data_IF_816989173133
#
_entry.id   IF_816989173133
#
_cell.length_a   1.000
_cell.length_b   1.000
_cell.length_c   1.000
_cell.angle_alpha   90.00
_cell.angle_beta   90.00
_cell.angle_gamma   90.00
#
_symmetry.space_group_name_H-M   'P 1'
#
loop_
_entity.id
_entity.type
_entity.pdbx_description
1 polymer ?
#
# COMPACT_ATOMS: atom_id res chain seq x y z
N UNK A 1 -8.92 15.43 -34.16
CA UNK A 1 -8.04 16.16 -33.36
C UNK A 1 -8.16 14.67 -32.45
N UNK A 2 -6.80 14.60 -31.85
CA UNK A 2 -7.09 12.97 -31.05
C UNK A 2 -7.60 13.93 -29.55
N UNK A 3 -7.70 12.79 -29.25
CA UNK A 3 -8.62 12.75 -28.04
C UNK A 3 -7.67 12.89 -26.57
N UNK A 4 -8.04 14.30 -25.30
CA UNK A 4 -6.62 14.28 -24.71
C UNK A 4 -7.29 13.75 -23.35
N UNK A 5 -6.09 13.51 -22.66
CA UNK A 5 -6.22 13.05 -21.01
C UNK A 5 -6.02 14.43 -20.44
N UNK A 6 -6.55 14.15 -19.28
CA UNK A 6 -5.92 15.31 -18.13
C UNK A 6 -5.02 14.37 -17.55
N UNK A 7 -4.26 15.53 -16.55
CA UNK A 7 -3.59 14.77 -15.20
C UNK A 7 -2.75 15.73 -14.31
N UNK A 8 -2.93 15.41 -12.96
CA UNK A 8 -2.04 15.90 -12.01
C UNK A 8 -0.61 15.98 -12.34
N UNK A 9 0.26 16.97 -12.47
CA UNK A 9 2.08 16.99 -13.31
C UNK A 9 2.79 16.83 -11.95
N UNK A 10 3.83 16.32 -11.66
CA UNK A 10 4.75 16.56 -10.14
C UNK A 10 5.43 16.97 -11.74
N UNK A 11 6.15 18.49 -10.92
CA UNK A 11 7.39 19.07 -11.70
C UNK A 11 8.71 19.26 -11.26
N UNK A 12 8.38 19.27 -9.65
CA UNK A 12 9.50 19.48 -8.61
C UNK A 12 8.82 19.21 -6.62
N UNK A 13 10.14 19.19 -6.72
CA UNK A 13 9.55 19.41 -4.77
C UNK A 13 9.25 20.54 -4.59
N UNK A 14 8.75 20.97 -3.45
CA UNK A 14 8.05 22.21 -3.07
C UNK A 14 7.12 22.96 -4.15
N UNK A 15 6.59 22.43 -5.05
CA UNK A 15 6.34 22.66 -5.87
C UNK A 15 4.41 22.13 -6.08
N UNK A 16 3.58 22.66 -6.31
CA UNK A 16 1.93 22.33 -6.59
C UNK A 16 2.23 21.64 -7.21
N UNK A 17 0.86 20.26 -7.67
CA UNK A 17 0.99 19.80 -8.90
C UNK A 17 0.55 20.95 -9.70
N UNK A 18 0.42 20.21 -11.25
CA UNK A 18 -0.18 21.44 -12.23
C UNK A 18 -1.11 20.24 -13.01
N UNK A 19 -1.96 21.05 -13.43
CA UNK A 19 -3.19 20.00 -14.35
C UNK A 19 -2.30 20.32 -15.66
N UNK A 20 -2.68 19.27 -16.63
CA UNK A 20 -1.69 19.27 -17.70
C UNK A 20 -3.02 18.46 -18.47
N UNK A 21 -2.93 18.90 -20.10
CA UNK A 21 -3.31 18.39 -21.00
C UNK A 21 -2.30 17.61 -21.81
N UNK A 22 -2.60 16.09 -21.98
CA UNK A 22 -1.78 15.46 -23.24
C UNK A 22 -2.15 14.83 -24.40
N UNK A 23 -2.00 14.02 -25.12
CA UNK A 23 -2.61 12.80 -25.74
C UNK A 23 -2.61 11.82 -25.10
N UNK A 24 -3.97 10.98 -25.11
CA UNK A 24 -3.99 9.35 -24.53
C UNK A 24 -2.51 8.82 -25.87
N UNK A 25 -2.03 8.14 -24.32
CA UNK A 25 -1.12 7.45 -24.57
C UNK A 25 -1.35 6.47 -25.79
N UNK A 26 -0.43 5.46 -26.45
CA UNK A 26 -0.82 4.71 -27.35
C UNK A 26 -0.43 3.36 -26.51
N UNK A 27 -0.75 2.27 -27.04
CA UNK A 27 -0.56 0.72 -26.26
C UNK A 27 1.17 0.52 -26.80
N UNK A 28 2.03 0.34 -26.44
CA UNK A 28 3.43 -0.36 -26.91
C UNK A 28 3.08 -1.55 -27.08
N UNK A 29 4.29 -2.54 -27.75
CA UNK A 29 4.52 -4.00 -27.17
C UNK A 29 4.31 -4.25 -26.21
N UNK A 30 3.42 -5.50 -25.46
CA UNK A 30 3.32 -6.14 -24.16
C UNK A 30 2.48 -4.68 -22.96
N UNK A 31 2.32 -3.94 -23.38
CA UNK A 31 1.41 -3.04 -22.52
C UNK A 31 0.34 -2.63 -23.20
N UNK A 32 -0.67 -2.24 -22.15
CA UNK A 32 -2.16 -1.94 -22.07
C UNK A 32 -2.01 -0.07 -21.68
N UNK A 33 -3.35 0.26 -22.91
CA UNK A 33 -4.06 1.44 -22.20
C UNK A 33 -4.84 1.03 -21.70
N UNK A 34 -5.25 1.88 -20.20
CA UNK A 34 -6.07 2.07 -19.17
C UNK A 34 -6.98 3.38 -18.97
N UNK A 35 -8.03 3.58 -19.24
CA UNK A 35 -9.12 4.42 -18.45
C UNK A 35 -8.60 3.78 -17.18
N UNK A 36 -8.51 5.00 -16.43
CA UNK A 36 -8.52 5.61 -14.75
C UNK A 36 -10.10 5.35 -13.88
N UNK A 37 -10.56 4.25 -13.54
CA UNK A 37 -11.77 4.65 -13.07
C UNK A 37 -11.44 5.27 -11.46
N UNK A 38 -10.62 4.62 -10.72
CA UNK A 38 -9.93 5.19 -9.36
C UNK A 38 -8.23 5.04 -9.36
N UNK A 39 -7.96 5.89 -8.42
CA UNK A 39 -6.53 5.36 -8.04
C UNK A 39 -6.34 6.15 -6.28
N UNK A 40 -5.90 5.53 -5.58
CA UNK A 40 -5.72 6.04 -4.38
C UNK A 40 -4.34 6.82 -4.33
N UNK A 41 -4.53 7.67 -3.42
CA UNK A 41 -4.00 8.52 -2.65
C UNK A 41 -2.67 8.53 -1.48
N UNK A 42 -1.46 8.18 -1.35
CA UNK A 42 -0.59 7.93 -0.55
C UNK A 42 0.71 8.98 0.08
N UNK A 43 0.88 8.57 1.23
CA UNK A 43 1.70 9.27 1.82
C UNK A 43 3.28 9.29 1.32
N UNK A 44 3.74 8.46 0.27
CA UNK A 44 4.72 8.37 -0.43
C UNK A 44 4.22 9.52 -1.88
N UNK A 45 3.52 9.95 -2.29
CA UNK A 45 3.27 11.15 -3.36
C UNK A 45 3.21 12.26 -2.42
N UNK A 46 3.07 12.63 -0.70
CA UNK A 46 3.44 13.82 0.11
C UNK A 46 5.11 13.78 -0.09
N UNK A 47 5.39 12.47 0.36
CA UNK A 47 6.89 12.51 0.30
C UNK A 47 8.03 13.31 -0.51
N UNK A 48 7.64 12.85 -2.11
CA UNK A 48 7.57 13.51 -3.67
C UNK A 48 7.47 15.37 -3.05
N UNK A 49 6.10 15.24 -2.55
CA UNK A 49 6.28 16.81 -2.97
C UNK A 49 7.05 17.71 -1.62
N UNK A 50 7.42 17.01 -0.81
CA UNK A 50 8.18 17.36 0.60
C UNK A 50 9.29 17.15 0.57
N UNK A 51 9.97 16.15 0.16
CA UNK A 51 11.44 16.04 0.88
C UNK A 51 12.25 15.59 -0.63
N UNK A 52 13.23 16.27 -0.78
CA UNK A 52 13.89 15.98 -1.90
C UNK A 52 14.96 14.74 -2.19
N UNK A 53 15.00 14.07 -0.81
CA UNK A 53 15.25 12.74 -0.82
C UNK A 53 14.42 11.77 -1.87
N UNK A 54 12.98 12.14 -2.27
CA UNK A 54 12.18 11.52 -2.92
C UNK A 54 12.66 11.00 -4.76
N UNK A 55 13.60 12.61 -4.87
CA UNK A 55 13.92 12.70 -6.31
C UNK A 55 15.06 11.40 -6.65
N UNK A 56 15.36 10.75 -6.09
CA UNK A 56 16.22 9.75 -6.28
C UNK A 56 15.67 8.72 -7.26
N UNK A 57 14.23 8.21 -5.95
CA UNK A 57 13.18 6.90 -6.64
C UNK A 57 12.25 7.46 -7.83
N UNK A 58 12.50 8.83 -8.18
CA UNK A 58 11.67 9.25 -9.82
C UNK A 58 12.43 9.41 -10.89
N UNK A 59 12.46 8.75 -11.22
CA UNK A 59 12.84 8.41 -12.89
C UNK A 59 12.59 9.23 -13.85
N UNK A 60 11.18 9.93 -13.98
CA UNK A 60 11.06 10.81 -14.82
C UNK A 60 10.63 12.42 -15.02
N UNK A 61 10.86 13.21 -15.37
CA UNK A 61 10.20 14.36 -15.66
C UNK A 61 10.25 14.91 -16.29
N UNK A 62 8.68 16.22 -16.19
CA UNK A 62 7.59 15.70 -15.43
C UNK A 62 7.20 14.31 -15.61
N UNK A 63 6.27 14.52 -14.58
CA UNK A 63 5.69 13.00 -14.46
C UNK A 63 4.02 13.07 -13.83
N UNK A 64 3.29 12.66 -14.68
CA UNK A 64 1.63 12.69 -14.05
C UNK A 64 1.94 11.31 -12.84
N UNK A 65 1.65 11.86 -11.47
CA UNK A 65 1.97 10.91 -9.90
C UNK A 65 0.86 10.04 -10.06
N UNK A 66 0.57 9.23 -8.82
CA UNK A 66 -0.52 8.25 -8.85
C UNK A 66 0.06 6.94 -9.09
N UNK A 67 -0.07 6.65 -8.06
CA UNK A 67 0.57 4.46 -8.19
C UNK A 67 -0.48 3.50 -8.04
N UNK A 68 -1.64 3.95 -7.55
CA UNK A 68 -2.51 3.03 -6.69
C UNK A 68 -3.63 2.91 -7.74
N UNK A 69 -3.72 2.09 -8.79
CA UNK A 69 -4.72 2.19 -10.31
C UNK A 69 -5.73 1.43 -10.31
N UNK A 70 -6.89 1.63 -10.49
CA UNK A 70 -7.64 0.39 -11.17
C UNK A 70 -8.74 1.35 -12.09
N UNK A 71 -9.08 0.29 -13.15
CA UNK A 71 -9.14 0.73 -14.22
C UNK A 71 -10.08 -0.01 -15.17
N UNK A 72 -10.32 0.32 -16.52
CA UNK A 72 -10.60 -0.69 -17.72
C UNK A 72 -9.88 -0.28 -19.52
N UNK A 73 -9.61 -1.63 -19.45
CA UNK A 73 -8.62 -1.42 -20.49
C UNK A 73 -9.37 -0.91 -21.97
N UNK A 74 -8.85 0.28 -22.77
CA UNK A 74 -8.76 0.59 -24.14
C UNK A 74 -8.31 0.68 -25.11
N UNK A 75 -6.81 0.32 -25.02
CA UNK A 75 -6.40 -0.61 -26.18
C UNK A 75 -5.26 -1.14 -25.53
N UNK A 76 -4.92 -2.52 -26.56
CA UNK A 76 -4.30 -3.77 -25.94
C UNK A 76 -2.78 -3.35 -27.35
N UNK A 77 -2.16 -3.92 -26.75
CA UNK A 77 -0.64 -3.84 -27.74
C UNK A 77 -0.19 -4.88 -28.19
N UNK A 78 0.85 -4.77 -29.04
CA UNK A 78 1.33 -6.21 -29.76
C UNK A 78 1.69 -7.35 -28.49
N UNK A 79 1.82 -8.58 -28.91
CA UNK A 79 2.28 -9.56 -27.82
C UNK A 79 1.47 -9.38 -26.18
N UNK A 80 0.40 -8.99 -26.16
CA UNK A 80 -0.14 -9.24 -24.82
C UNK A 80 -1.42 -9.90 -24.81
N UNK A 81 -0.86 -10.80 -24.18
CA UNK A 81 -2.03 -12.31 -24.06
C UNK A 81 -3.17 -12.12 -22.30
N UNK A 82 -3.53 -12.80 -22.90
CA UNK A 82 -4.81 -12.69 -21.78
C UNK A 82 -5.54 -11.43 -21.23
N UNK A 83 -5.26 -10.59 -21.87
CA UNK A 83 -6.19 -9.31 -22.00
C UNK A 83 -6.92 -9.06 -22.62
N UNK A 84 -7.84 -8.00 -22.95
CA UNK A 84 -8.54 -7.35 -24.18
C UNK A 84 -9.48 -6.30 -23.46
N UNK A 85 -9.82 -5.56 -24.69
CA UNK A 85 -10.46 -4.05 -24.51
C UNK A 85 -11.69 -4.50 -23.34
N UNK A 86 -11.97 -3.64 -22.38
CA UNK A 86 -12.89 -3.72 -21.88
C UNK A 86 -12.79 -4.79 -20.37
N UNK A 87 -11.75 -5.18 -20.53
CA UNK A 87 -11.35 -5.65 -18.73
C UNK A 87 -11.04 -5.04 -17.77
N UNK A 88 -11.40 -4.93 -16.90
CA UNK A 88 -11.44 -4.50 -15.95
C UNK A 88 -10.04 -4.74 -14.34
N UNK A 89 -9.44 -4.02 -14.58
CA UNK A 89 -7.87 -4.88 -14.10
C UNK A 89 -7.23 -3.56 -12.83
N UNK A 90 -6.58 -4.02 -11.86
CA UNK A 90 -5.86 -3.56 -10.99
C UNK A 90 -4.51 -3.04 -11.52
N UNK A 91 -3.52 -2.25 -11.27
CA UNK A 91 -2.21 -2.65 -11.74
C UNK A 91 -1.46 -2.52 -10.48
N UNK A 92 -0.45 -3.04 -10.31
CA UNK A 92 0.39 -3.49 -9.49
C UNK A 92 1.50 -2.63 -9.49
N UNK A 93 1.62 -1.27 -8.97
CA UNK A 93 2.45 -0.39 -8.76
C UNK A 93 4.28 -0.88 -8.81
N UNK A 94 4.83 -1.95 -7.85
CA UNK A 94 5.66 -2.41 -8.13
C UNK A 94 6.15 -2.94 -9.00
N UNK A 95 7.46 -2.61 -9.69
CA UNK A 95 7.40 -2.80 -11.08
C UNK A 95 8.91 -2.82 -11.46
N UNK A 96 9.60 -3.77 -11.98
CA UNK A 96 11.35 -4.01 -12.21
C UNK A 96 11.93 -2.82 -12.96
N UNK A 97 13.08 -2.09 -12.44
CA UNK A 97 13.74 -0.85 -13.06
C UNK A 97 13.13 0.62 -12.35
N UNK A 98 12.25 0.93 -11.50
CA UNK A 98 11.89 2.02 -11.17
C UNK A 98 10.64 1.96 -12.57
N UNK A 99 10.29 1.27 -13.26
CA UNK A 99 9.10 1.75 -13.87
C UNK A 99 7.96 2.01 -13.98
N UNK A 100 7.42 1.78 -12.37
CA UNK A 100 5.96 2.03 -11.92
C UNK A 100 5.44 3.16 -11.89
N UNK A 101 3.97 3.18 -12.45
CA UNK A 101 3.10 4.34 -12.52
C UNK A 101 3.30 5.85 -11.37
N UNK A 102 3.51 7.00 -12.18
CA UNK A 102 3.95 8.05 -11.03
C UNK A 102 5.16 8.21 -10.72
N UNK A 103 5.74 7.31 -10.52
CA UNK A 103 7.61 7.39 -10.84
C UNK A 103 8.30 7.00 -11.94
N UNK A 104 8.53 6.29 -12.56
CA UNK A 104 9.06 5.78 -14.02
C UNK A 104 8.29 5.65 -15.08
N UNK A 105 6.90 6.37 -15.05
CA UNK A 105 5.98 6.75 -16.21
C UNK A 105 4.37 7.34 -15.45
N UNK A 106 3.71 8.04 -16.41
CA UNK A 106 2.62 8.72 -15.69
C UNK A 106 1.63 7.61 -15.20
N UNK A 107 1.04 8.13 -14.11
CA UNK A 107 0.47 7.59 -13.41
C UNK A 107 -1.14 7.97 -13.50
N UNK A 108 -1.86 7.46 -12.23
CA UNK A 108 -3.14 7.04 -11.82
C UNK A 108 -3.57 8.60 -11.42
N UNK A 109 -3.24 9.57 -11.41
CA UNK A 109 -3.63 10.97 -11.21
C UNK A 109 -4.27 11.49 -12.24
N UNK A 110 -4.66 10.53 -13.42
CA UNK A 110 -4.98 11.26 -14.61
C UNK A 110 -6.57 10.43 -15.74
N UNK A 111 -7.02 10.98 -16.70
CA UNK A 111 -7.89 9.96 -17.34
C UNK A 111 -7.43 8.85 -17.89
N UNK A 112 -6.33 8.47 -17.99
CA UNK A 112 -5.85 7.23 -18.63
C UNK A 112 -4.12 7.30 -18.21
N UNK A 113 -3.82 5.89 -18.12
CA UNK A 113 -2.35 5.61 -17.80
C UNK A 113 -2.09 4.41 -19.03
N UNK A 114 -0.80 4.14 -18.78
CA UNK A 114 -0.20 2.73 -19.38
C UNK A 114 0.17 1.48 -18.32
N UNK A 115 0.06 0.13 -18.63
CA UNK A 115 0.79 -1.04 -18.22
C UNK A 115 1.55 -1.86 -18.82
N UNK A 116 2.45 -2.40 -17.93
CA UNK A 116 2.68 -3.82 -18.99
C UNK A 116 1.72 -4.58 -18.29
N UNK A 117 1.77 -5.80 -19.38
CA UNK A 117 0.29 -6.79 -19.00
C UNK A 117 0.94 -7.64 -17.77
N UNK A 118 1.88 -8.28 -17.24
CA UNK A 118 2.47 -8.97 -16.38
C UNK A 118 2.14 -8.36 -15.42
N UNK A 119 2.03 -7.16 -15.00
CA UNK A 119 1.57 -6.77 -13.78
C UNK A 119 0.01 -6.02 -13.59
N UNK A 120 -0.84 -6.67 -14.49
CA UNK A 120 -2.05 -5.90 -14.36
C UNK A 120 -2.77 -7.78 -13.52
N UNK A 121 -4.28 -7.24 -12.74
CA UNK A 121 -4.40 -8.36 -11.82
C UNK A 121 -6.04 -7.99 -12.45
N UNK A 122 -6.61 -8.62 -12.85
CA UNK A 122 -8.32 -9.05 -13.30
C UNK A 122 -8.81 -8.80 -12.06
N UNK A 123 -9.85 -7.79 -11.72
CA UNK A 123 -10.33 -7.17 -10.85
C UNK A 123 -11.84 -8.21 -11.04
N UNK A 124 -12.06 -9.04 -9.83
CA UNK A 124 -14.02 -9.78 -9.69
C UNK A 124 -14.87 -8.72 -9.91
N UNK A 125 -15.59 -9.37 -10.74
CA UNK A 125 -16.69 -8.14 -10.48
C UNK A 125 -18.01 -7.92 -9.39
N UNK A 126 -17.48 -8.42 -8.52
CA UNK A 126 -18.27 -8.29 -6.75
C UNK A 126 -17.03 -7.24 -6.21
N UNK A 127 -16.36 -6.94 -6.55
CA UNK A 127 -15.21 -5.92 -6.61
C UNK A 127 -15.36 -4.64 -6.95
N UNK A 128 -15.72 -3.51 -6.18
CA UNK A 128 -15.44 -1.82 -7.21
C UNK A 128 -14.10 -1.26 -7.62
N UNK A 129 -14.35 -0.66 -7.97
CA UNK A 129 -12.53 0.06 -8.49
C UNK A 129 -12.09 0.64 -7.56
N UNK A 130 -12.67 1.52 -6.45
CA UNK A 130 -12.56 1.87 -5.06
C UNK A 130 -11.56 1.31 -4.38
N UNK A 131 -12.57 -0.08 -4.30
CA UNK A 131 -11.62 -1.05 -3.01
C UNK A 131 -10.52 -1.74 -3.92
N UNK A 132 -10.70 -1.83 -5.34
CA UNK A 132 -9.25 -2.45 -6.11
C UNK A 132 -8.50 -1.34 -6.33
N UNK A 133 -8.47 0.02 -6.12
CA UNK A 133 -7.59 1.01 -6.03
C UNK A 133 -6.99 0.61 -4.92
N UNK A 134 -7.20 1.12 -3.46
CA UNK A 134 -6.56 1.03 -2.49
C UNK A 134 -5.83 -0.70 -2.05
N UNK A 135 -6.24 -1.57 -2.92
CA UNK A 135 -5.56 -2.92 -2.88
C UNK A 135 -4.40 -3.18 -3.52
N UNK A 136 -4.16 -1.98 -4.41
CA UNK A 136 -2.75 -2.08 -5.37
C UNK A 136 -1.67 -1.21 -4.66
N UNK A 137 -1.98 -0.72 -2.88
CA UNK A 137 -0.58 -0.10 -2.22
C UNK A 137 -0.95 -0.64 -1.05
N UNK A 138 -2.11 -0.19 0.17
CA UNK A 138 -2.07 -0.21 1.11
C UNK A 138 -2.44 -1.48 1.41
N UNK A 139 -3.29 -2.10 0.39
CA UNK A 139 -3.61 -3.62 0.81
C UNK A 139 -2.64 -4.58 0.69
N UNK A 140 -1.64 -4.40 -0.62
CA UNK A 140 -0.32 -5.42 -0.89
C UNK A 140 0.83 -4.97 -0.13
N UNK A 141 0.88 -3.90 0.85
CA UNK A 141 2.15 -3.22 1.50
C UNK A 141 1.91 -4.10 2.65
N UNK A 142 0.67 -4.16 3.12
CA UNK A 142 0.26 -4.60 4.76
C UNK A 142 -0.02 -6.02 4.23
N UNK A 143 -0.41 -6.77 3.00
CA UNK A 143 -0.78 -8.07 3.28
C UNK A 143 0.96 -9.18 2.75
N UNK A 144 1.57 -7.97 2.33
CA UNK A 144 3.28 -8.97 1.89
C UNK A 144 3.72 -8.86 3.08
N UNK A 145 3.40 -7.70 4.10
CA UNK A 145 4.57 -7.39 5.28
C UNK A 145 3.73 -8.94 6.18
N UNK A 146 2.44 -9.22 6.18
CA UNK A 146 2.15 -10.41 7.18
C UNK A 146 1.90 -11.24 6.30
N UNK A 147 1.68 -11.65 5.71
CA UNK A 147 1.92 -13.19 4.59
C UNK A 147 2.93 -13.61 4.12
N UNK A 148 3.72 -12.39 3.25
CA UNK A 148 5.07 -12.79 2.46
C UNK A 148 6.19 -12.80 3.27
N UNK A 149 6.27 -11.49 4.14
CA UNK A 149 7.58 -11.17 4.79
C UNK A 149 7.42 -12.16 6.30
N UNK A 150 6.35 -12.12 7.13
CA UNK A 150 5.71 -12.20 8.11
C UNK A 150 5.72 -13.95 7.80
N UNK A 151 5.23 -14.50 7.04
CA UNK A 151 5.03 -15.81 7.03
C UNK A 151 3.20 -16.12 7.95
N UNK A 152 2.67 -15.30 8.24
CA UNK A 152 1.53 -15.17 9.08
C UNK A 152 0.38 -16.51 8.61
N UNK A 153 0.29 -17.08 9.48
CA UNK A 153 -0.82 -18.22 8.99
C UNK A 153 -1.61 -18.86 10.05
N UNK A 154 -2.37 -20.28 9.94
CA UNK A 154 -2.84 -20.11 11.43
C UNK A 154 -2.54 -21.03 12.38
N UNK A 155 -2.72 -20.14 13.46
CA UNK A 155 -2.39 -20.64 14.63
C UNK A 155 -1.27 -19.34 15.20
N UNK A 156 -0.70 -18.85 14.04
CA UNK A 156 0.51 -18.38 14.28
C UNK A 156 -0.03 -17.14 15.44
N UNK A 157 1.27 -16.63 16.56
CA UNK A 157 0.98 -15.51 17.85
C UNK A 157 1.70 -14.31 16.73
N UNK A 158 1.00 -13.36 16.53
CA UNK A 158 1.26 -12.36 15.78
C UNK A 158 1.04 -11.16 16.07
N UNK A 159 2.24 -10.29 16.58
CA UNK A 159 2.13 -8.90 17.13
C UNK A 159 1.85 -7.85 15.77
N UNK A 160 1.33 -6.77 15.97
CA UNK A 160 0.77 -5.81 15.12
C UNK A 160 1.48 -4.32 15.76
N UNK A 161 2.14 -3.63 15.66
CA UNK A 161 2.40 -2.57 15.95
C UNK A 161 1.93 -1.32 15.22
N UNK A 162 1.02 -0.17 15.77
CA UNK A 162 0.76 1.10 14.87
C UNK A 162 -0.28 0.71 14.16
N UNK A 163 -1.69 0.87 14.55
CA UNK A 163 -3.23 0.63 13.70
C UNK A 163 -3.00 2.43 13.41
N UNK A 164 -2.88 2.61 11.45
CA UNK A 164 -2.81 3.30 10.74
C UNK A 164 -3.63 2.98 9.84
N UNK A 165 -3.33 3.32 8.56
CA UNK A 165 -4.18 2.68 7.39
C UNK A 165 -3.90 1.16 7.29
N UNK A 166 -2.15 1.36 6.93
CA UNK A 166 -1.19 -0.36 6.52
C UNK A 166 -1.94 -1.21 8.11
N UNK A 167 -1.88 -0.69 9.55
CA UNK A 167 -1.36 -1.85 10.59
C UNK A 167 -3.23 -2.04 10.71
N UNK A 168 -4.19 -1.33 10.18
CA UNK A 168 -5.32 -1.73 10.44
C UNK A 168 -5.94 -3.24 9.27
N UNK A 169 -4.99 -2.63 8.10
CA UNK A 169 -5.19 -3.58 6.84
C UNK A 169 -4.29 -5.22 7.21
N UNK A 170 -3.52 -4.56 7.77
CA UNK A 170 -2.47 -5.68 8.37
C UNK A 170 -3.14 -6.52 9.75
N UNK A 171 -4.07 -6.21 10.67
CA UNK A 171 -4.75 -6.81 11.91
C UNK A 171 -5.74 -7.63 10.75
N UNK A 172 -6.71 -7.50 10.04
CA UNK A 172 -7.63 -8.01 9.47
C UNK A 172 -7.01 -9.20 8.58
N UNK A 173 -5.62 -9.07 7.72
CA UNK A 173 -5.40 -10.02 7.14
C UNK A 173 -4.74 -11.13 8.24
N UNK A 174 -4.19 -10.66 9.12
CA UNK A 174 -3.39 -11.71 10.23
C UNK A 174 -4.65 -12.54 10.88
N UNK A 175 -5.71 -11.91 11.04
CA UNK A 175 -7.14 -12.66 11.58
C UNK A 175 -7.50 -13.58 10.52
N UNK A 176 -8.01 -13.51 9.25
CA UNK A 176 -8.26 -14.03 8.25
C UNK A 176 -7.34 -15.36 7.74
N UNK A 177 -6.29 -15.21 8.17
CA UNK A 177 -5.29 -16.32 7.87
C UNK A 177 -5.40 -17.05 9.26
N UNK A 178 -6.26 -16.56 10.34
CA UNK A 178 -6.44 -17.45 11.66
C UNK A 178 -5.18 -17.59 12.47
N UNK A 179 -4.69 -16.30 12.58
CA UNK A 179 -3.71 -16.13 13.54
C UNK A 179 -4.14 -15.42 14.84
N UNK A 180 -3.51 -15.84 15.59
CA UNK A 180 -3.90 -15.13 16.88
C UNK A 180 -3.10 -13.81 17.19
N UNK A 181 -3.64 -12.99 17.07
CA UNK A 181 -3.24 -11.08 16.76
C UNK A 181 -3.18 -10.61 18.30
N UNK A 182 -1.95 -9.77 18.67
CA UNK A 182 -1.42 -9.36 19.39
C UNK A 182 -1.70 -7.80 19.38
N UNK A 183 -2.29 -6.58 19.63
CA UNK A 183 -2.11 -5.31 18.74
C UNK A 183 -1.53 -3.96 19.92
N UNK A 184 -0.62 -3.37 19.46
CA UNK A 184 0.00 -2.40 19.54
C UNK A 184 -0.27 -0.81 19.53
N UNK A 185 -1.25 -0.08 20.04
CA UNK A 185 -1.42 1.45 19.37
C UNK A 185 -1.31 2.08 21.06
N UNK A 186 -0.87 3.27 20.70
CA UNK A 186 -0.82 4.85 22.00
C UNK A 186 -2.19 5.13 21.84
N UNK A 187 -3.04 5.11 20.72
CA UNK A 187 -4.34 5.47 20.56
C UNK A 187 -5.15 4.32 21.41
N UNK A 188 -6.18 5.00 21.93
CA UNK A 188 -6.91 3.89 22.82
C UNK A 188 -8.17 3.26 21.55
N UNK A 189 -9.27 4.39 20.87
CA UNK A 189 -9.75 4.30 19.81
C UNK A 189 -8.95 3.36 19.05
N UNK A 190 -7.93 3.18 18.26
CA UNK A 190 -7.39 2.43 17.91
C UNK A 190 -7.64 0.96 18.61
N UNK A 191 -7.06 0.50 19.39
CA UNK A 191 -7.10 -0.74 20.21
C UNK A 191 -8.65 -1.32 20.09
N UNK A 192 -9.47 -0.10 20.08
CA UNK A 192 -10.57 -0.80 20.59
C UNK A 192 -11.36 -1.20 19.27
N UNK A 193 -11.04 -0.25 18.50
CA UNK A 193 -11.00 -0.99 16.84
C UNK A 193 -10.87 -2.20 16.24
N UNK A 194 -9.45 -2.20 16.69
CA UNK A 194 -8.52 -3.66 16.39
C UNK A 194 -9.26 -4.78 17.59
N UNK A 195 -9.56 -4.60 18.43
CA UNK A 195 -10.63 -5.60 19.51
C UNK A 195 -11.82 -6.02 18.77
N UNK A 196 -12.80 -4.97 18.44
CA UNK A 196 -13.79 -5.13 17.92
C UNK A 196 -13.84 -6.07 16.52
N UNK A 197 -12.45 -5.49 15.55
CA UNK A 197 -12.26 -6.87 14.32
C UNK A 197 -11.49 -8.06 14.76
N UNK A 198 -11.46 -8.53 15.76
CA UNK A 198 -11.07 -9.48 15.93
C UNK A 198 -9.67 -9.83 16.88
N UNK A 199 -9.04 -8.81 16.72
CA UNK A 199 -7.37 -8.62 17.81
C UNK A 199 -7.80 -9.86 19.14
N UNK A 200 -7.19 -10.72 19.36
CA UNK A 200 -6.93 -11.26 20.30
C UNK A 200 -6.84 -10.69 21.64
N UNK A 201 -5.65 -9.55 21.85
CA UNK A 201 -5.43 -8.62 23.01
C UNK A 201 -4.85 -7.19 22.46
N UNK A 202 -4.61 -6.25 22.93
CA UNK A 202 -4.25 -4.92 22.42
C UNK A 202 -3.92 -4.50 23.70
N UNK A 203 -2.70 -3.63 23.53
CA UNK A 203 -1.95 -2.49 24.81
C UNK A 203 -1.44 -1.70 23.72
N UNK A 204 -1.04 -0.36 25.37
CA UNK A 204 -0.21 0.93 24.56
C UNK A 204 0.79 0.46 23.87
N UNK A 205 2.08 -0.88 24.29
CA UNK A 205 3.36 -1.27 23.83
C UNK A 205 2.97 -2.60 23.48
N UNK A 206 3.90 -2.72 22.47
CA UNK A 206 4.12 -4.32 22.22
C UNK A 206 4.96 -5.11 23.24
N UNK A 207 5.69 -4.12 24.48
CA UNK A 207 6.75 -4.76 25.79
C UNK A 207 5.52 -5.87 26.50
N UNK A 208 4.07 -5.32 26.49
CA UNK A 208 2.96 -5.74 27.47
C UNK A 208 2.86 -7.31 27.14
N UNK A 209 3.47 -7.82 25.75
CA UNK A 209 3.12 -9.25 25.19
C UNK A 209 4.59 -10.04 25.46
N UNK A 210 5.94 -9.50 26.07
CA UNK A 210 7.25 -9.99 25.55
C UNK A 210 6.50 -11.61 26.22
N UNK A 211 6.13 -11.64 27.25
CA UNK A 211 6.05 -12.97 27.88
C UNK A 211 4.72 -14.50 27.54
N UNK A 212 4.22 -13.49 25.81
CA UNK A 212 2.62 -14.30 25.27
C UNK A 212 3.57 -14.82 23.94
N UNK A 213 5.10 -15.29 23.76
CA UNK A 213 5.27 -16.03 22.95
C UNK A 213 5.06 -15.11 21.56
N UNK A 214 4.91 -14.50 20.92
CA UNK A 214 5.22 -14.11 19.50
C UNK A 214 6.02 -14.39 18.81
N UNK A 215 5.38 -14.88 17.97
CA UNK A 215 6.47 -15.64 16.95
C UNK A 215 6.65 -14.43 15.64
N UNK A 216 6.15 -13.94 15.30
CA UNK A 216 6.35 -12.92 14.67
C UNK A 216 5.80 -11.23 15.11
N UNK A 217 6.46 -10.39 14.72
CA UNK A 217 5.77 -9.04 15.01
C UNK A 217 5.96 -8.16 13.99
N UNK A 218 5.20 -7.57 13.22
CA UNK A 218 4.87 -6.50 11.99
C UNK A 218 5.08 -5.09 12.59
N UNK A 219 6.08 -4.18 12.36
CA UNK A 219 5.86 -2.73 12.61
C UNK A 219 5.37 -2.15 11.27
N UNK A 220 4.17 -1.78 11.47
CA UNK A 220 3.65 -0.53 10.74
C UNK A 220 4.08 0.66 11.29
N UNK A 221 4.12 1.09 12.55
CA UNK A 221 5.11 2.45 12.84
C UNK A 221 5.74 2.85 12.33
N UNK A 222 7.28 2.24 12.57
CA UNK A 222 8.40 1.97 12.02
C UNK A 222 8.76 3.62 12.96
N UNK A 223 8.73 4.18 14.24
CA UNK A 223 8.88 4.90 15.18
C UNK A 223 10.09 4.22 15.49
N UNK A 224 10.59 5.13 16.06
CA UNK A 224 12.16 6.12 16.84
C UNK A 224 12.38 4.49 17.76
N UNK A 225 11.46 4.07 18.20
CA UNK A 225 11.58 2.80 19.93
C UNK A 225 10.78 1.51 18.95
N UNK A 226 10.20 1.55 18.29
CA UNK A 226 8.98 0.56 18.00
C UNK A 226 9.93 -1.04 17.28
N UNK A 227 10.22 -0.34 16.55
CA UNK A 227 11.30 -1.61 15.72
C UNK A 227 12.55 -2.62 17.22
N UNK A 228 12.51 -1.64 18.09
CA UNK A 228 13.86 -1.95 18.69
C UNK A 228 12.17 -2.77 20.25
N UNK A 229 11.73 -2.12 20.37
CA UNK A 229 10.68 -3.23 21.13
C UNK A 229 10.01 -4.03 20.69
N UNK A 230 9.82 -4.34 19.47
CA UNK A 230 9.45 -5.51 18.50
C UNK A 230 10.38 -6.06 18.90
N UNK A 231 11.84 -6.11 19.08
CA UNK A 231 13.07 -7.12 19.07
C UNK A 231 13.02 -7.63 20.58
N UNK A 232 12.83 -6.60 21.55
CA UNK A 232 12.77 -7.25 22.69
C UNK A 232 11.21 -8.23 23.48
N UNK A 233 9.99 -7.87 22.42
CA UNK A 233 9.27 -8.50 22.90
C UNK A 233 9.16 -9.78 21.92
N UNK A 234 9.95 -10.22 20.72
CA UNK A 234 9.54 -11.35 19.99
C UNK A 234 9.69 -12.61 20.81
N UNK A 235 9.28 -13.74 20.48
CA UNK A 235 9.92 -14.81 21.17
C UNK A 235 11.60 -14.98 20.01
N UNK A 236 11.88 -15.96 21.14
CA UNK A 236 13.35 -16.75 20.58
C UNK A 236 13.19 -17.60 19.28
N UNK A 237 13.89 -17.04 18.41
CA UNK A 237 13.93 -17.56 16.98
C UNK A 237 12.91 -16.77 16.08
N UNK A 238 12.17 -15.76 17.03
CA UNK A 238 11.31 -15.26 16.09
C UNK A 238 11.98 -14.27 14.84
N UNK A 239 10.42 -13.68 14.60
CA UNK A 239 10.65 -12.89 13.68
C UNK A 239 9.92 -11.34 13.44
N UNK A 240 11.08 -10.07 13.51
CA UNK A 240 10.59 -8.26 13.53
C UNK A 240 10.39 -8.12 11.68
N UNK A 241 9.28 -7.56 11.42
CA UNK A 241 8.98 -7.34 9.94
C UNK A 241 9.03 -5.68 9.73
N UNK A 242 9.66 -4.76 9.18
CA UNK A 242 9.74 -3.27 9.55
C UNK A 242 9.09 -3.10 8.22
N UNK A 243 8.08 -2.28 8.01
CA UNK A 243 7.40 -1.69 7.89
C UNK A 243 7.04 -0.25 7.52
N UNK A 244 6.76 0.47 8.14
CA UNK A 244 6.91 1.81 8.66
C UNK A 244 7.82 2.34 8.70
N UNK A 245 8.03 3.73 8.03
CA UNK A 245 9.10 4.80 7.92
C UNK A 245 9.13 6.06 8.80
N UNK A 246 8.15 6.25 9.90
CA UNK A 246 7.96 7.37 10.89
C UNK A 246 9.67 8.00 11.33
N UNK A 247 10.43 6.50 11.42
CA UNK A 247 11.88 7.13 11.91
C UNK A 247 12.72 6.56 10.86
N UNK A 248 14.04 6.55 9.79
CA UNK A 248 14.59 5.85 8.96
C UNK A 248 15.48 5.15 9.66
N UNK A 249 16.21 5.80 11.39
CA UNK A 249 16.73 5.18 11.95
C UNK A 249 16.04 4.55 13.38
N UNK A 250 16.86 3.59 13.99
CA UNK A 250 16.56 3.00 15.48
C UNK A 250 17.76 2.30 15.40
N UNK A 251 18.02 2.45 17.11
CA UNK A 251 18.86 1.98 17.87
C UNK A 251 18.63 0.45 18.78
N UNK A 252 19.17 -0.80 18.44
CA UNK A 252 18.50 -1.86 18.97
C UNK A 252 19.75 -2.74 19.73
N UNK A 253 18.94 -3.54 20.57
CA UNK A 253 19.83 -4.72 21.66
C UNK A 253 20.41 -5.44 20.96
N UNK A 254 21.99 -5.54 19.98
CA UNK A 254 22.24 -6.65 19.66
C UNK A 254 22.29 -7.63 20.36
N UNK A 255 22.59 -7.94 21.82
CA UNK A 255 22.50 -8.85 22.57
C UNK A 255 21.17 -9.62 22.69
N UNK A 256 20.01 -9.27 23.02
CA UNK A 256 18.39 -9.35 22.36
C UNK A 256 18.37 -10.38 20.99
N UNK A 257 19.31 -9.52 20.21
CA UNK A 257 19.09 -10.14 18.72
C UNK A 257 19.98 -11.51 18.64
N UNK A 258 21.20 -11.48 19.23
CA UNK A 258 21.66 -12.64 19.29
C UNK A 258 20.97 -13.81 20.06
N UNK A 259 20.92 -13.35 21.92
CA UNK A 259 20.28 -14.58 22.74
C UNK A 259 19.21 -14.74 21.96
N UNK A 260 18.51 -14.41 21.68
CA UNK A 260 16.83 -15.01 20.38
C UNK A 260 17.24 -15.44 19.33
N UNK A 261 18.11 -15.68 18.84
CA UNK A 261 18.51 -16.01 17.23
C UNK A 261 17.26 -15.40 16.70
N UNK A 262 16.80 -13.92 16.58
CA UNK A 262 15.59 -13.28 15.79
C UNK A 262 16.35 -12.59 14.77
N UNK A 263 15.76 -12.22 14.04
CA UNK A 263 15.54 -11.56 12.95
C UNK A 263 14.71 -10.63 12.48
N UNK A 264 15.03 -9.31 11.88
CA UNK A 264 14.30 -8.30 11.49
C UNK A 264 14.59 -8.45 10.07
N UNK A 265 13.74 -8.21 9.80
CA UNK A 265 13.75 -7.88 7.68
C UNK A 265 12.98 -6.59 7.78
N UNK A 266 13.28 -5.92 6.34
CA UNK A 266 12.21 -4.96 5.77
C UNK A 266 11.37 -5.84 5.12
N UNK A 267 10.59 -4.57 4.44
CA UNK A 267 8.96 -5.42 3.79
C UNK A 267 8.60 -3.94 2.81
N UNK A 268 8.35 -4.12 1.57
CA UNK A 268 8.43 -3.04 0.94
C UNK A 268 7.28 -3.39 -0.34
N UNK A 269 5.88 -2.63 -0.36
CA UNK A 269 5.53 -3.14 -1.77
C UNK A 269 4.97 -4.21 -1.33
N UNK A 270 5.12 -5.13 -2.37
CA UNK A 270 4.27 -6.45 -2.54
C UNK A 270 4.24 -7.01 -3.97
N UNK A 271 3.49 -8.16 -4.05
CA UNK A 271 3.76 -8.70 -5.55
C UNK A 271 2.42 -8.72 -6.40
N UNK A 272 1.97 -8.58 -8.04
CA UNK A 272 1.00 -9.36 -8.41
C UNK A 272 0.11 -10.00 -7.70
N UNK A 273 0.55 -11.24 -7.17
CA UNK A 273 0.01 -12.37 -6.45
C UNK A 273 -0.77 -12.06 -5.34
N UNK A 274 -0.16 -10.83 -4.30
CA UNK A 274 -0.71 -10.03 -3.05
C UNK A 274 -2.16 -9.68 -3.53
N UNK A 275 -1.82 -8.85 -4.42
CA UNK A 275 -3.30 -8.03 -5.01
C UNK A 275 -4.20 -8.79 -5.36
N UNK A 276 -3.96 -10.23 -5.88
CA UNK A 276 -4.67 -11.24 -6.42
C UNK A 276 -5.41 -11.78 -5.35
N UNK A 277 -4.49 -12.35 -4.31
CA UNK A 277 -5.04 -12.72 -3.21
C UNK A 277 -6.07 -11.90 -2.30
N UNK A 278 -5.60 -10.50 -2.47
CA UNK A 278 -6.24 -9.21 -1.65
C UNK A 278 -7.75 -9.54 -2.34
N UNK A 279 -8.27 -9.15 -3.37
CA UNK A 279 -9.17 -9.03 -4.49
C UNK A 279 -10.31 -10.39 -4.43
N UNK A 280 -9.46 -11.10 -4.11
CA UNK A 280 -10.05 -13.05 -3.62
C UNK A 280 -10.92 -12.73 -2.45
N UNK A 281 -10.07 -12.33 -1.46
CA UNK A 281 -10.89 -11.84 -0.11
C UNK A 281 -11.78 -10.71 0.17
N UNK A 282 -11.86 -9.70 -0.83
CA UNK A 282 -12.53 -9.07 -1.05
C UNK A 282 -13.98 -9.35 -1.49
N UNK A 283 -13.55 -10.00 -2.89
CA UNK A 283 -15.11 -11.03 -3.60
C UNK A 283 -15.65 -11.69 -2.47
N UNK A 284 -14.70 -12.26 -1.57
CA UNK A 284 -15.67 -13.27 -0.24
C UNK A 284 -16.34 -12.20 0.52
N UNK A 285 -16.28 -10.78 0.93
CA UNK A 285 -16.86 -10.25 1.77
C UNK A 285 -15.68 -10.50 2.51
N UNK A 286 -14.47 -10.84 2.79
CA UNK A 286 -13.73 -11.34 4.04
C UNK A 286 -13.07 -10.05 4.69
N UNK A 287 -12.37 -9.18 3.51
CA UNK A 287 -11.71 -7.47 3.72
C UNK A 287 -12.46 -6.78 2.75
N UNK A 288 -12.23 -5.79 3.34
CA UNK A 288 -12.61 -4.16 3.06
C UNK A 288 -11.81 -3.20 3.18
N UNK A 289 -11.19 -2.18 2.82
CA UNK A 289 -10.60 -1.34 3.09
C UNK A 289 -11.42 0.04 3.45
N UNK A 290 -11.36 0.67 4.42
CA UNK A 290 -12.08 2.13 4.61
C UNK A 290 -11.46 2.97 3.88
N UNK A 291 -12.29 3.37 3.20
CA UNK A 291 -12.00 4.48 1.74
C UNK A 291 -12.71 5.62 1.75
N UNK A 292 -12.49 7.07 1.33
CA UNK A 292 -13.00 8.38 1.35
C UNK A 292 -12.69 8.75 -0.13
N UNK A 293 -14.23 8.34 -1.03
CA UNK A 293 -13.85 9.04 -2.40
C UNK A 293 -13.88 10.50 -2.53
N UNK A 294 -13.15 10.96 -3.41
CA UNK A 294 -13.10 12.38 -3.70
C UNK A 294 -12.78 12.61 -5.37
N UNK A 295 -13.35 13.80 -5.70
CA UNK A 295 -12.64 13.97 -7.25
C UNK A 295 -11.96 14.16 -7.87
N UNK A 296 -11.67 13.81 -8.99
CA UNK A 296 -10.22 14.18 -9.60
C UNK A 296 -9.29 15.59 -9.38
N UNK A 297 -10.05 16.77 -9.34
CA UNK A 297 -10.17 18.23 -9.00
C UNK A 297 -9.78 18.20 -7.19
N UNK A 298 -10.04 17.56 -6.81
CA UNK A 298 -9.70 17.54 -5.37
C UNK A 298 -8.35 17.05 -5.04
N UNK A 299 -7.69 16.18 -6.09
CA UNK A 299 -6.39 15.24 -6.15
C UNK A 299 -5.37 16.34 -4.61
N UNK A 300 -5.20 17.60 -5.17
CA UNK A 300 -3.60 18.33 -4.22
C UNK A 300 -4.79 18.77 -3.02
N UNK A 301 -5.72 18.89 -3.16
CA UNK A 301 -6.38 18.94 -1.46
C UNK A 301 -6.56 17.81 -0.49
N UNK A 302 -6.54 16.57 -1.66
CA UNK A 302 -6.40 15.83 -0.64
C UNK A 302 -4.92 15.18 -0.33
N UNK A 303 -3.95 15.53 -0.85
CA UNK A 303 -2.40 15.08 -0.12
C UNK A 303 -2.64 16.18 0.35
N UNK A 304 -2.42 17.63 0.55
CA UNK A 304 -2.58 17.93 1.30
C UNK A 304 -3.44 18.07 3.10
N UNK A 305 -4.51 17.17 3.08
CA UNK A 305 -5.30 16.52 3.98
C UNK A 305 -4.28 15.44 4.70
N UNK A 306 -4.01 14.39 3.49
CA UNK A 306 -2.61 13.43 3.85
C UNK A 306 -1.57 14.25 4.80
N UNK A 307 -0.86 15.35 4.26
CA UNK A 307 -0.05 15.47 5.17
C UNK A 307 -0.40 16.39 6.19
N UNK A 308 -1.46 17.16 6.52
CA UNK A 308 -1.96 17.20 8.39
C UNK A 308 -2.09 16.58 8.69
N UNK A 309 -2.51 15.24 8.33
CA UNK A 309 -2.33 13.88 9.66
C UNK A 309 -4.17 13.89 9.45
N UNK A 310 -4.81 14.65 8.45
CA UNK A 310 -6.65 14.98 8.82
C UNK A 310 -7.17 14.19 8.58
N UNK A 311 -6.92 12.91 7.50
CA UNK A 311 -7.33 11.46 6.83
C UNK A 311 -7.25 10.29 7.93
N UNK A 312 -8.28 9.52 7.82
CA UNK A 312 -8.62 8.18 8.84
C UNK A 312 -8.71 6.86 8.10
N UNK A 313 -8.83 7.26 6.59
CA UNK A 313 -9.24 6.32 5.46
C UNK A 313 -8.00 6.44 4.77
N UNK A 314 -8.44 5.59 3.38
CA UNK A 314 -7.91 5.63 2.30
C UNK A 314 -8.22 6.57 1.29
N UNK A 315 -8.14 7.75 0.76
CA UNK A 315 -8.19 8.43 0.10
C UNK A 315 -8.19 7.90 -1.23
N UNK A 316 -9.00 7.87 -2.29
CA UNK A 316 -9.58 7.68 -3.45
C UNK A 316 -9.98 8.20 -4.28
N UNK A 317 -9.36 9.00 -5.51
CA UNK A 317 -10.17 9.38 -6.65
C UNK A 317 -10.95 9.26 -7.21
N UNK A 318 -11.77 9.50 -7.44
CA UNK A 318 -12.65 8.81 -8.78
C UNK A 318 -12.87 9.95 -10.05
N UNK A 319 -13.17 9.24 -11.38
CA UNK A 319 -14.42 10.41 -12.17
C UNK A 319 -15.81 10.05 -11.96
N UNK A 320 -16.66 11.02 -12.13
CA UNK A 320 -17.71 10.85 -11.87
C UNK A 320 -18.59 10.61 -13.82
#
# INVERSE_FOLDING_TARGET
MSEKMKGWQFTKTHEPLVLVEKDIPKAKPGYVVIEVKACGLCHSDVGALEDPGWMDIIQVFPVIMGHEISGVITEVGEGVEGFKVGDRVAVCPMQPDGDGPGYGRDGGYATHTTAPAEFLIPIPDEVDFVQAAAATDAGMTSYHAVVGQGGVKEGTKVGIIGIGGLGTLGNQFAIEKGAQVYVASRKESAREKALKAGAYKAAESILEFKDEGLEVIIDFAGANKTTAEALEAVAPGGKVVVVGMASLETTINTSSLILKEASIIGSVGGTPQDIKEILDLMKEGKVSIDTEEISFEEVPEGLQRLKEGKVTSRLVMTFD
#
